data_IF_310138478517
#
_entry.id   IF_310138478517
#
_cell.length_a   1.000
_cell.length_b   1.000
_cell.length_c   1.000
_cell.angle_alpha   90.00
_cell.angle_beta   90.00
_cell.angle_gamma   90.00
#
_symmetry.space_group_name_H-M   'P 1'
#
loop_
_entity.id
_entity.type
_entity.pdbx_description
1 polymer ?
#
# COMPACT_ATOMS: atom_id res chain seq x y z
N UNK A 1 13.63 0.31 7.59
CA UNK A 1 14.18 1.59 5.95
C UNK A 1 12.85 2.33 5.65
N UNK A 2 12.71 3.38 5.28
CA UNK A 2 13.56 4.62 5.51
C UNK A 2 12.56 5.77 6.45
N UNK A 3 13.03 6.02 7.62
CA UNK A 3 12.40 7.56 8.29
C UNK A 3 13.16 8.13 8.43
N UNK A 4 14.34 8.57 7.99
CA UNK A 4 15.40 9.14 8.03
C UNK A 4 15.45 10.80 7.07
N UNK A 5 14.54 10.80 6.36
CA UNK A 5 13.87 12.12 5.29
C UNK A 5 13.12 13.73 5.89
N UNK A 6 12.57 12.91 7.06
CA UNK A 6 11.12 13.84 7.53
C UNK A 6 11.96 15.13 8.50
N UNK A 7 12.95 14.20 9.57
CA UNK A 7 13.78 15.42 10.73
C UNK A 7 14.97 15.48 10.21
N UNK A 8 15.45 14.89 9.36
CA UNK A 8 17.02 16.09 8.79
C UNK A 8 15.99 17.02 7.88
N UNK A 9 14.93 17.00 7.07
CA UNK A 9 14.35 18.68 6.39
C UNK A 9 14.01 19.33 6.94
N UNK A 10 13.22 18.95 8.08
CA UNK A 10 12.76 19.78 9.29
C UNK A 10 13.73 20.48 9.61
N UNK A 11 15.38 20.04 10.07
CA UNK A 11 16.62 20.35 10.54
C UNK A 11 17.38 21.36 9.53
N UNK A 12 17.09 21.27 8.46
CA UNK A 12 17.61 22.25 7.14
C UNK A 12 16.76 23.46 7.12
N UNK A 13 15.63 23.20 6.94
CA UNK A 13 14.85 24.09 7.09
C UNK A 13 14.81 25.55 8.44
N UNK A 14 14.85 24.39 9.17
CA UNK A 14 14.56 25.51 10.51
C UNK A 14 15.85 26.36 10.80
N UNK A 15 17.03 26.03 10.23
CA UNK A 15 18.43 26.24 10.18
C UNK A 15 18.61 27.20 9.16
N UNK A 16 17.90 27.17 7.82
CA UNK A 16 17.77 28.20 7.24
C UNK A 16 17.10 29.53 7.27
N UNK A 17 15.61 29.57 7.75
CA UNK A 17 14.95 30.64 8.84
C UNK A 17 15.60 31.27 9.26
N UNK A 18 17.16 30.53 10.95
CA UNK A 18 17.52 30.79 12.02
C UNK A 18 18.80 31.94 11.09
N UNK A 19 19.66 31.55 9.89
CA UNK A 19 20.28 31.89 9.06
C UNK A 19 19.93 33.25 8.58
N UNK A 20 18.77 33.39 7.85
CA UNK A 20 18.06 34.52 7.20
C UNK A 20 17.87 35.56 8.71
N UNK A 21 17.60 35.23 9.78
CA UNK A 21 17.16 36.44 10.63
C UNK A 21 18.45 36.54 11.36
N UNK A 22 19.25 35.95 11.52
CA UNK A 22 20.79 36.18 12.12
C UNK A 22 21.49 37.08 10.98
N UNK A 23 20.88 37.36 9.56
CA UNK A 23 21.40 38.09 8.85
C UNK A 23 21.13 39.41 8.59
N UNK A 24 20.03 39.18 8.75
CA UNK A 24 19.08 40.64 8.35
C UNK A 24 18.62 41.32 9.97
N UNK A 25 18.42 40.53 10.70
CA UNK A 25 18.55 40.72 12.12
C UNK A 25 18.60 40.06 13.52
N UNK A 26 19.93 40.35 13.68
CA UNK A 26 20.47 39.55 14.70
C UNK A 26 20.36 39.68 15.93
N UNK A 27 20.28 41.39 16.18
CA UNK A 27 19.39 41.93 17.34
C UNK A 27 18.16 41.20 17.96
N UNK A 28 17.51 41.03 17.18
CA UNK A 28 16.27 40.95 17.75
C UNK A 28 15.71 38.92 18.25
N UNK A 29 16.93 38.22 17.61
CA UNK A 29 17.11 36.78 17.92
C UNK A 29 18.14 36.88 19.92
N UNK A 30 18.03 37.95 20.07
CA UNK A 30 18.83 38.19 21.82
C UNK A 30 18.36 39.17 22.81
N UNK A 31 17.48 40.30 21.97
CA UNK A 31 16.99 41.07 22.60
C UNK A 31 14.83 40.86 22.34
N UNK A 32 14.53 41.59 23.41
CA UNK A 32 13.12 41.78 23.04
C UNK A 32 12.66 43.24 22.69
N UNK A 33 13.49 44.14 21.83
CA UNK A 33 13.43 44.91 21.25
C UNK A 33 12.52 45.06 19.85
N UNK A 34 11.18 45.84 19.73
CA UNK A 34 10.38 45.80 18.72
C UNK A 34 11.32 46.55 17.05
N UNK A 35 11.12 45.11 16.16
CA UNK A 35 11.92 45.68 14.95
C UNK A 35 11.58 46.87 14.17
N UNK A 36 12.68 47.31 13.45
CA UNK A 36 12.43 48.61 12.73
C UNK A 36 11.26 48.42 11.49
N UNK A 37 10.97 49.55 11.02
CA UNK A 37 9.31 49.18 9.89
C UNK A 37 10.74 48.76 9.02
N UNK A 38 11.33 48.60 8.29
CA UNK A 38 12.53 48.60 7.40
C UNK A 38 12.14 46.84 7.47
N UNK A 39 12.92 46.24 9.22
CA UNK A 39 13.14 44.79 9.13
C UNK A 39 11.63 44.49 9.02
N UNK A 40 10.68 44.69 9.60
CA UNK A 40 9.38 44.17 9.55
C UNK A 40 8.78 43.85 8.18
N UNK A 41 8.93 45.19 7.39
CA UNK A 41 8.94 44.72 5.96
C UNK A 41 9.58 43.56 5.11
N UNK A 42 11.03 43.51 5.32
CA UNK A 42 11.65 42.34 4.82
C UNK A 42 11.20 40.91 5.99
N UNK A 43 10.94 40.72 7.16
CA UNK A 43 10.53 39.39 7.48
C UNK A 43 8.87 39.27 6.60
N UNK A 44 8.01 40.32 6.80
CA UNK A 44 7.09 40.28 5.67
C UNK A 44 6.86 39.85 4.75
N UNK A 45 8.05 40.04 3.60
CA UNK A 45 7.81 40.13 2.10
C UNK A 45 8.31 38.63 2.16
N UNK A 46 9.36 37.99 3.38
CA UNK A 46 10.33 36.88 3.51
C UNK A 46 8.93 35.69 3.57
N UNK A 47 8.54 36.37 4.28
CA UNK A 47 7.14 35.15 4.83
C UNK A 47 6.07 35.13 3.73
N UNK A 48 5.89 36.03 2.99
CA UNK A 48 5.24 36.29 2.06
C UNK A 48 5.60 35.20 0.54
N UNK A 49 7.20 35.02 0.10
CA UNK A 49 7.45 34.65 -0.91
C UNK A 49 7.26 32.80 -0.16
N UNK A 50 7.81 32.44 1.15
CA UNK A 50 7.69 31.42 1.39
C UNK A 50 6.18 30.28 1.67
N UNK A 51 5.19 31.77 1.79
CA UNK A 51 4.15 30.87 2.11
C UNK A 51 3.66 30.86 0.24
N UNK A 52 4.11 31.37 -0.58
CA UNK A 52 3.68 31.29 -2.30
C UNK A 52 3.97 30.02 -2.58
N UNK A 53 5.94 30.10 -2.01
CA UNK A 53 6.44 28.45 -2.62
C UNK A 53 5.61 27.34 -1.93
N UNK A 54 5.35 27.29 -0.46
CA UNK A 54 4.44 26.72 0.02
C UNK A 54 3.02 25.67 -0.61
N UNK A 55 2.13 27.15 -1.38
CA UNK A 55 1.00 27.29 -1.66
C UNK A 55 1.79 26.11 -3.52
N UNK A 56 2.57 26.39 -4.11
CA UNK A 56 2.85 26.17 -5.17
C UNK A 56 3.12 24.43 -4.77
N UNK A 57 4.06 24.19 -3.86
CA UNK A 57 4.05 22.54 -3.28
C UNK A 57 3.21 22.03 -2.85
N UNK A 58 2.15 22.43 -2.55
CA UNK A 58 0.89 21.89 -2.20
C UNK A 58 0.07 21.48 -2.99
N UNK A 59 -0.10 22.22 -4.59
CA UNK A 59 -0.87 22.12 -5.64
C UNK A 59 0.09 20.84 -6.58
N UNK A 60 1.16 20.85 -6.21
CA UNK A 60 1.71 20.20 -7.14
C UNK A 60 1.56 18.89 -6.42
N UNK A 61 2.04 18.51 -4.63
CA UNK A 61 1.28 17.19 -4.35
C UNK A 61 0.01 16.66 -4.57
N UNK A 62 -1.16 17.71 -4.84
CA UNK A 62 -2.05 17.34 -4.96
C UNK A 62 -2.64 17.23 -6.49
N UNK A 63 -1.69 17.44 -7.47
CA UNK A 63 -1.77 17.13 -8.88
C UNK A 63 -1.31 15.22 -8.77
N UNK A 64 0.10 15.02 -8.34
CA UNK A 64 0.53 14.12 -8.09
C UNK A 64 0.03 12.61 -7.45
N UNK A 65 -1.02 13.26 -6.29
CA UNK A 65 -2.09 12.18 -5.56
C UNK A 65 -2.92 12.09 -6.47
N UNK A 66 -3.67 12.77 -7.71
CA UNK A 66 -4.58 12.65 -8.66
C UNK A 66 -4.31 11.99 -9.54
N UNK A 67 -3.02 12.29 -10.30
CA UNK A 67 -2.12 11.44 -11.44
C UNK A 67 -2.04 9.80 -10.29
N UNK A 68 -1.44 9.55 -9.62
CA UNK A 68 -1.28 8.24 -9.13
C UNK A 68 -2.62 7.65 -8.82
N UNK A 69 -3.81 8.30 -8.04
CA UNK A 69 -5.05 7.74 -7.52
C UNK A 69 -5.27 6.92 -9.10
N UNK A 70 -5.62 7.88 -10.58
CA UNK A 70 -5.56 7.33 -11.46
C UNK A 70 -4.83 6.04 -12.05
N UNK A 71 -3.54 6.25 -11.59
CA UNK A 71 -2.58 4.98 -12.19
C UNK A 71 -2.45 3.92 -11.75
N UNK A 72 -3.32 3.76 -10.58
CA UNK A 72 -3.74 2.38 -9.36
C UNK A 72 -4.59 2.16 -10.04
N UNK A 73 -6.40 2.75 -10.51
CA UNK A 73 -7.24 2.59 -10.67
C UNK A 73 -7.20 1.90 -12.30
N UNK A 74 -6.48 2.36 -13.05
CA UNK A 74 -6.33 1.94 -14.45
C UNK A 74 -5.34 0.35 -14.37
N UNK A 75 -4.50 0.06 -13.32
CA UNK A 75 -4.06 -0.88 -12.93
C UNK A 75 -5.03 -2.09 -12.36
N UNK A 76 -5.49 -1.50 -11.55
CA UNK A 76 -6.36 -2.43 -11.25
C UNK A 76 -7.78 -2.93 -11.80
N UNK A 77 -8.14 -2.28 -12.75
CA UNK A 77 -8.77 -2.18 -14.30
C UNK A 77 -8.35 -3.48 -15.07
N UNK A 78 -6.84 -3.34 -15.00
CA UNK A 78 -5.91 -4.55 -15.83
C UNK A 78 -6.36 -5.73 -15.82
N UNK A 79 -5.60 -5.38 -14.23
CA UNK A 79 -5.46 -6.69 -13.50
C UNK A 79 -6.90 -7.62 -13.15
N UNK A 80 -7.86 -7.10 -13.35
CA UNK A 80 -9.09 -7.53 -13.16
C UNK A 80 -9.55 -8.38 -14.49
N UNK A 81 -9.14 -7.52 -15.72
CA UNK A 81 -9.68 -8.31 -16.90
C UNK A 81 -8.40 -9.57 -17.42
N UNK A 82 -7.34 -9.20 -16.77
CA UNK A 82 -6.02 -10.26 -17.06
C UNK A 82 -6.60 -11.66 -16.07
N UNK A 83 -7.19 -10.92 -15.02
CA UNK A 83 -7.42 -12.54 -13.95
C UNK A 83 -8.31 -13.76 -13.93
N UNK A 84 -9.35 -12.94 -14.59
CA UNK A 84 -10.78 -13.56 -15.01
C UNK A 84 -10.29 -14.36 -16.08
N UNK A 85 -9.93 -14.34 -17.54
CA UNK A 85 -9.54 -15.16 -18.37
C UNK A 85 -8.21 -16.45 -17.80
N UNK A 86 -7.41 -15.97 -17.12
CA UNK A 86 -6.53 -16.81 -16.42
C UNK A 86 -7.24 -18.02 -15.50
N UNK A 87 -8.15 -17.36 -14.81
CA UNK A 87 -8.61 -18.26 -13.87
C UNK A 87 -9.76 -19.48 -14.75
N UNK A 88 -10.17 -18.73 -16.32
CA UNK A 88 -10.76 -20.05 -17.20
C UNK A 88 -9.40 -20.32 -17.71
N UNK A 89 -8.50 -20.24 -17.99
CA UNK A 89 -7.13 -21.05 -18.79
C UNK A 89 -6.79 -21.87 -17.73
N UNK A 90 -6.88 -22.13 -16.11
CA UNK A 90 -6.47 -22.42 -15.36
C UNK A 90 -6.69 -23.91 -15.62
N UNK A 91 -5.02 -25.38 -15.27
CA UNK A 91 -5.09 -26.23 -15.49
C UNK A 91 -6.22 -26.74 -14.83
N UNK A 92 -6.69 -26.31 -13.77
CA UNK A 92 -7.78 -27.16 -12.53
C UNK A 92 -9.05 -27.15 -13.42
N UNK A 93 -9.56 -26.55 -14.44
CA UNK A 93 -10.90 -26.31 -14.90
C UNK A 93 -10.94 -27.71 -16.17
N UNK A 94 -9.64 -28.26 -16.37
CA UNK A 94 -9.28 -28.89 -17.54
C UNK A 94 -9.02 -30.06 -16.67
N UNK A 95 -8.48 -30.61 -15.54
CA UNK A 95 -8.39 -31.68 -15.23
C UNK A 95 -9.67 -31.99 -14.41
N UNK A 96 -10.10 -33.44 -15.28
CA UNK A 96 -11.31 -34.50 -15.29
C UNK A 96 -10.94 -34.93 -13.85
N UNK A 97 -12.33 -35.33 -13.71
CA UNK A 97 -12.86 -35.95 -12.04
C UNK A 97 -12.26 -36.57 -11.66
N UNK A 98 -11.78 -37.89 -12.40
CA UNK A 98 -10.99 -39.08 -12.04
C UNK A 98 -9.76 -38.54 -11.94
N UNK A 99 -9.23 -37.73 -12.32
CA UNK A 99 -7.91 -37.15 -12.02
C UNK A 99 -7.80 -36.81 -10.57
N UNK A 100 -8.73 -35.52 -9.94
CA UNK A 100 -9.36 -35.50 -9.08
C UNK A 100 -9.31 -36.42 -7.92
N UNK A 101 -9.85 -37.29 -7.65
CA UNK A 101 -10.31 -38.59 -7.61
C UNK A 101 -8.81 -39.45 -7.15
N UNK A 102 -8.22 -39.73 -8.47
CA UNK A 102 -6.58 -40.05 -7.93
C UNK A 102 -5.51 -38.81 -6.85
N UNK A 103 -5.48 -37.86 -7.14
CA UNK A 103 -5.18 -36.79 -6.30
C UNK A 103 -5.29 -36.80 -5.21
N UNK A 104 -6.77 -37.17 -4.24
CA UNK A 104 -7.30 -37.36 -3.20
C UNK A 104 -6.54 -38.85 -2.86
N UNK A 105 -7.10 -39.85 -3.43
CA UNK A 105 -6.62 -41.15 -3.23
C UNK A 105 -5.15 -41.34 -2.46
N UNK A 106 -4.04 -40.07 -3.39
CA UNK A 106 -2.79 -40.10 -2.70
C UNK A 106 -2.74 -38.91 -1.77
N UNK A 107 -3.71 -37.73 -1.46
CA UNK A 107 -3.32 -36.84 -0.59
C UNK A 107 -3.72 -37.64 0.80
N UNK A 108 -4.69 -38.67 0.91
CA UNK A 108 -4.74 -38.93 1.98
C UNK A 108 -3.62 -39.65 3.24
N UNK A 109 -3.15 -38.98 4.45
CA UNK A 109 -1.91 -39.33 5.02
C UNK A 109 -2.55 -41.05 5.69
N UNK A 110 -3.48 -41.24 6.18
CA UNK A 110 -4.13 -42.52 6.39
C UNK A 110 -5.15 -43.16 6.51
N UNK A 111 -5.71 -44.53 6.50
CA UNK A 111 -7.46 -44.44 5.96
C UNK A 111 -8.51 -44.19 6.98
N UNK A 112 -7.68 -43.51 8.25
CA UNK A 112 -8.50 -43.07 9.51
C UNK A 112 -8.74 -41.62 9.22
N UNK A 113 -10.08 -41.03 8.90
CA UNK A 113 -9.80 -39.81 9.17
C UNK A 113 -10.67 -39.16 10.21
N UNK A 114 -10.79 -37.97 11.09
CA UNK A 114 -10.15 -37.68 11.87
C UNK A 114 -12.16 -36.49 11.57
N UNK A 115 -13.04 -36.42 12.06
CA UNK A 115 -13.94 -36.28 11.70
C UNK A 115 -14.00 -34.26 11.80
N UNK A 116 -13.80 -34.75 13.19
CA UNK A 116 -13.23 -32.95 13.84
C UNK A 116 -12.38 -32.33 13.27
N UNK A 117 -11.02 -32.75 12.90
CA UNK A 117 -10.40 -32.22 12.03
C UNK A 117 -10.73 -31.35 10.93
N UNK A 118 -11.26 -30.65 10.93
CA UNK A 118 -11.60 -29.57 9.83
C UNK A 118 -9.93 -28.92 9.06
N UNK A 119 -9.13 -29.24 9.27
CA UNK A 119 -7.90 -28.85 8.72
C UNK A 119 -7.16 -30.31 8.27
N UNK A 120 -7.71 -31.33 8.28
CA UNK A 120 -6.85 -32.67 7.93
C UNK A 120 -7.72 -32.79 6.19
N UNK A 121 -7.40 -33.55 5.58
CA UNK A 121 -7.84 -34.34 4.71
C UNK A 121 -9.02 -35.05 5.26
N UNK A 122 -10.69 -35.19 4.99
CA UNK A 122 -10.99 -34.74 3.46
C UNK A 122 -11.19 -33.17 3.42
N UNK A 123 -11.28 -32.63 4.48
CA UNK A 123 -11.90 -31.32 4.59
C UNK A 123 -11.66 -30.07 3.94
N UNK A 124 -10.23 -30.22 4.03
CA UNK A 124 -9.35 -29.07 3.22
C UNK A 124 -9.63 -29.52 1.46
N UNK A 125 -9.45 -30.57 0.74
CA UNK A 125 -9.85 -30.87 -0.01
C UNK A 125 -10.99 -30.25 -1.14
N UNK A 126 -11.80 -29.99 0.06
CA UNK A 126 -13.20 -29.82 -0.41
C UNK A 126 -13.31 -27.86 0.13
N UNK A 127 -12.10 -27.42 0.69
CA UNK A 127 -11.91 -26.08 0.45
C UNK A 127 -10.75 -24.88 -0.84
N UNK A 128 -10.63 -25.68 -1.53
CA UNK A 128 -10.10 -25.37 -2.19
C UNK A 128 -10.85 -24.36 -3.65
N UNK A 129 -11.81 -25.31 -4.10
CA UNK A 129 -12.57 -24.59 -5.13
C UNK A 129 -13.74 -25.52 -5.07
N UNK A 130 -15.14 -24.82 -5.45
CA UNK A 130 -16.60 -25.58 -6.05
C UNK A 130 -16.25 -26.43 -6.38
N UNK A 131 -15.14 -27.06 -7.41
CA UNK A 131 -14.98 -28.12 -8.54
C UNK A 131 -14.23 -29.48 -7.65
N UNK A 132 -13.60 -28.65 -6.75
CA UNK A 132 -12.62 -29.57 -5.78
C UNK A 132 -13.78 -30.28 -5.07
N UNK A 133 -14.68 -29.56 -4.38
CA UNK A 133 -15.67 -29.73 -3.35
C UNK A 133 -16.67 -30.71 -3.85
N UNK A 134 -17.27 -30.35 -5.33
CA UNK A 134 -17.68 -31.20 -6.01
C UNK A 134 -17.50 -32.72 -6.35
N UNK A 135 -16.34 -32.67 -6.69
CA UNK A 135 -15.48 -33.85 -6.56
C UNK A 135 -15.57 -34.63 -5.47
N UNK A 136 -14.58 -34.07 -4.35
CA UNK A 136 -14.55 -34.60 -2.98
C UNK A 136 -16.31 -35.22 -2.49
N UNK A 137 -16.99 -34.73 -2.86
CA UNK A 137 -18.45 -34.85 -2.10
C UNK A 137 -18.93 -36.44 -2.87
N UNK A 138 -19.09 -35.99 -4.39
CA UNK A 138 -19.37 -37.53 -5.13
C UNK A 138 -17.84 -38.67 -5.15
N UNK A 139 -17.18 -38.54 -4.21
CA UNK A 139 -16.07 -39.52 -4.25
C UNK A 139 -16.22 -40.17 -2.85
N UNK A 140 -17.10 -41.37 -2.91
CA UNK A 140 -17.37 -41.70 -1.24
C UNK A 140 -15.83 -42.02 -0.47
N UNK A 141 -15.23 -42.95 -0.82
CA UNK A 141 -14.22 -43.90 -1.15
C UNK A 141 -13.15 -42.33 0.12
N UNK A 142 -13.60 -41.51 0.17
CA UNK A 142 -12.99 -40.22 1.28
C UNK A 142 -13.35 -40.16 2.47
N UNK A 143 -14.93 -40.76 2.51
CA UNK A 143 -15.46 -40.57 3.85
C UNK A 143 -15.56 -42.24 4.47
#
# INVERSE_FOLDING_TARGET
>A
MHRVGADDAELEYTNEVHRYLNRTCPHLLSSNNPPSEIEANNIESFIHDAQSELQEADEEILSLQKAMKLAKEKRSCIARTIAAPRAILSSIRRVPPEILTLIFAWAMPTKVYHVFDVKGAPWVLGQICRRWRAAALSFTALW
#
